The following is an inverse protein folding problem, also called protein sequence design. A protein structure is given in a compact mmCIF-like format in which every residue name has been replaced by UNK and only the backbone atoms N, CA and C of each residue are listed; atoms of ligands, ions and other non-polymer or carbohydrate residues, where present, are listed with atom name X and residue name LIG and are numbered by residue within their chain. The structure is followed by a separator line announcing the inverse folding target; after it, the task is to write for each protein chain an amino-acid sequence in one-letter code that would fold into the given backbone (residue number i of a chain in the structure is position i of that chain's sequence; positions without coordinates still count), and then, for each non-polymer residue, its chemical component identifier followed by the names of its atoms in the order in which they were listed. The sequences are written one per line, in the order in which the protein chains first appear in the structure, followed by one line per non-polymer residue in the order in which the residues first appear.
data_IF_847681864491
#
_entry.id   IF_847681864491
#
_cell.length_a   1.000
_cell.length_b   1.000
_cell.length_c   1.000
_cell.angle_alpha   90.00
_cell.angle_beta   90.00
_cell.angle_gamma   90.00
#
_symmetry.space_group_name_H-M   'P 1'
#
loop_
_entity.id
_entity.type
_entity.pdbx_description
1 polymer ?
#
# COMPACT_ATOMS: atom_id res chain seq x y z
N UNK A 1 -9.10 16.84 9.68
CA UNK A 1 -7.98 16.97 9.64
C UNK A 1 -7.04 16.40 8.31
N UNK A 2 -7.47 15.77 8.17
CA UNK A 2 -6.96 14.87 6.58
C UNK A 2 -7.32 15.75 5.16
N UNK A 3 -8.24 16.18 5.24
CA UNK A 3 -8.95 17.01 3.98
C UNK A 3 -7.72 17.98 3.81
N UNK A 4 -7.68 19.09 5.12
CA UNK A 4 -6.28 19.92 5.35
C UNK A 4 -4.53 19.53 4.00
N UNK A 5 -4.65 17.91 4.94
CA UNK A 5 -3.60 17.82 4.65
C UNK A 5 -3.39 17.36 2.82
N UNK A 6 -4.36 17.10 2.56
CA UNK A 6 -4.64 16.64 0.87
C UNK A 6 -4.56 18.10 -0.03
N UNK A 7 -5.64 19.25 0.79
CA UNK A 7 -5.29 20.17 0.21
C UNK A 7 -4.48 20.99 0.07
N UNK A 8 -3.78 20.97 1.14
CA UNK A 8 -2.01 21.65 1.02
C UNK A 8 -1.35 20.80 -0.04
N UNK A 9 -0.97 19.94 0.01
CA UNK A 9 -0.49 18.64 -1.37
C UNK A 9 -1.20 19.80 -2.95
N UNK A 10 -2.23 19.70 -2.98
CA UNK A 10 -2.50 19.31 -4.23
C UNK A 10 -2.91 20.89 -4.91
N UNK A 11 -2.79 21.74 -4.11
CA UNK A 11 -3.56 23.30 -4.38
C UNK A 11 -2.06 24.02 -3.68
N UNK A 12 -1.41 24.00 -2.42
CA UNK A 12 -0.29 24.66 -2.37
C UNK A 12 1.00 24.04 -2.93
N UNK A 13 0.94 23.16 -2.76
CA UNK A 13 2.48 22.61 -3.21
C UNK A 13 2.53 22.11 -4.31
N UNK A 14 1.59 22.05 -4.72
CA UNK A 14 1.49 21.15 -6.95
C UNK A 14 1.48 20.43 -6.67
N UNK A 15 1.17 19.09 -5.99
CA UNK A 15 1.14 17.66 -5.50
C UNK A 15 2.80 17.01 -5.19
N UNK A 16 3.25 18.28 -4.81
CA UNK A 16 5.16 17.59 -3.97
C UNK A 16 4.67 17.58 -2.58
N UNK A 17 5.47 17.12 -1.36
CA UNK A 17 5.86 16.94 -0.09
C UNK A 17 6.51 17.65 -0.04
N UNK A 18 6.00 18.46 1.27
CA UNK A 18 6.90 19.48 2.10
C UNK A 18 7.23 19.09 2.93
N UNK A 19 7.58 17.98 3.51
CA UNK A 19 8.30 17.02 4.46
C UNK A 19 9.37 16.67 4.82
N UNK A 20 9.95 17.28 5.98
CA UNK A 20 11.43 16.54 6.57
C UNK A 20 11.52 14.58 7.16
N UNK A 21 12.33 14.50 7.42
CA UNK A 21 12.77 12.84 7.42
C UNK A 21 11.25 12.02 8.09
N UNK A 22 10.80 12.85 9.27
CA UNK A 22 9.92 12.07 9.97
C UNK A 22 8.81 11.59 9.22
N UNK A 23 7.95 13.42 9.16
CA UNK A 23 7.21 13.59 7.80
C UNK A 23 6.50 12.38 6.80
N UNK A 24 7.81 12.56 5.77
CA UNK A 24 8.01 11.45 5.18
C UNK A 24 7.54 10.51 4.95
N UNK A 25 8.24 9.48 6.51
CA UNK A 25 8.03 8.00 6.85
C UNK A 25 6.62 7.96 6.95
N UNK A 26 5.74 8.82 7.41
CA UNK A 26 4.30 8.20 7.74
C UNK A 26 3.50 8.93 7.30
N UNK A 27 3.93 10.11 5.64
CA UNK A 27 3.12 10.27 4.84
C UNK A 27 1.93 9.58 3.78
N UNK A 28 2.77 8.30 2.82
CA UNK A 28 1.68 7.39 2.58
C UNK A 28 1.12 6.87 3.66
N UNK A 29 1.30 6.59 4.75
CA UNK A 29 0.36 5.80 5.88
C UNK A 29 -1.26 6.91 6.37
N UNK A 30 -0.43 7.86 6.59
CA UNK A 30 -1.56 8.91 6.72
C UNK A 30 -2.64 9.08 5.71
N UNK A 31 -1.84 9.62 4.51
CA UNK A 31 -3.12 9.42 3.00
C UNK A 31 -3.84 8.50 3.13
N UNK A 32 -3.80 6.94 3.12
CA UNK A 32 -3.79 6.03 2.84
C UNK A 32 -4.92 5.61 4.37
N UNK A 33 -4.65 6.20 5.22
CA UNK A 33 -5.71 6.08 6.69
C UNK A 33 -6.68 7.00 6.49
N UNK A 34 -6.98 7.70 5.50
CA UNK A 34 -8.30 9.06 4.96
C UNK A 34 -8.58 8.43 3.19
N UNK A 35 -8.01 7.27 3.23
CA UNK A 35 -8.96 7.04 2.20
C UNK A 35 -8.01 7.47 0.54
N UNK A 36 -7.08 8.48 0.79
CA UNK A 36 -5.88 9.17 -0.30
C UNK A 36 -4.71 8.39 -0.96
N UNK A 37 -4.81 7.66 -0.67
CA UNK A 37 -3.82 6.74 -1.62
C UNK A 37 -3.48 7.22 -2.39
N UNK A 38 -4.52 7.79 -3.70
CA UNK A 38 -4.07 8.23 -4.90
C UNK A 38 -3.06 9.80 -4.94
N UNK A 39 -3.23 10.59 -3.86
CA UNK A 39 -2.57 11.12 -3.48
C UNK A 39 -1.25 11.15 -3.12
N UNK A 40 -0.69 10.51 -2.30
CA UNK A 40 0.57 9.59 -2.11
C UNK A 40 0.91 9.18 -3.04
N UNK A 41 0.27 8.54 -4.35
CA UNK A 41 0.95 7.88 -5.38
C UNK A 41 1.52 9.33 -6.42
N UNK A 42 0.63 10.40 -6.43
CA UNK A 42 0.91 11.43 -7.14
C UNK A 42 2.20 12.36 -6.49
N UNK A 43 2.58 12.24 -4.61
CA UNK A 43 3.13 12.46 -4.70
C UNK A 43 4.89 11.86 -4.97
N UNK A 44 4.41 10.62 -4.62
CA UNK A 44 5.76 10.04 -4.83
C UNK A 44 6.17 9.92 -6.35
N UNK A 45 4.95 10.26 -7.57
CA UNK A 45 5.41 9.82 -8.86
C UNK A 45 6.22 11.45 -9.63
N UNK A 46 6.18 12.28 -8.87
CA UNK A 46 6.67 13.77 -8.65
C UNK A 46 7.83 13.87 -9.79
N UNK A 47 7.86 13.99 -10.69
CA UNK A 47 9.35 14.42 -11.14
C UNK A 47 9.76 15.67 -10.96
N UNK A 48 9.13 16.70 -11.14
CA UNK A 48 10.12 18.23 -10.46
C UNK A 48 10.34 18.21 -9.18
N UNK A 49 11.19 18.80 -8.46
CA UNK A 49 11.56 19.27 -7.60
C UNK A 49 10.42 19.45 -6.44
N UNK A 50 10.70 19.02 -4.52
CA UNK A 50 11.27 18.02 -4.27
C UNK A 50 10.39 16.29 -4.34
N UNK A 51 11.43 15.61 -3.95
CA UNK A 51 10.44 14.46 -3.92
C UNK A 51 11.38 12.98 -4.75
N UNK A 52 11.21 11.85 -4.38
CA UNK A 52 11.66 10.73 -5.21
C UNK A 52 11.50 10.51 -6.61
N UNK A 53 10.38 10.58 -7.23
CA UNK A 53 10.06 10.83 -8.42
C UNK A 53 11.37 12.02 -9.29
N UNK A 54 11.85 12.70 -8.43
CA UNK A 54 12.70 13.68 -9.44
C UNK A 54 14.31 13.19 -8.80
N UNK A 55 14.28 12.72 -7.56
CA UNK A 55 15.63 11.56 -7.78
C UNK A 55 16.13 11.00 -8.70
N UNK A 56 14.78 9.83 -9.29
CA UNK A 56 14.61 8.92 -10.16
C UNK A 56 14.92 9.50 -11.19
N UNK A 57 14.37 10.80 -11.56
CA UNK A 57 14.12 11.49 -13.09
C UNK A 57 15.82 12.27 -13.22
N UNK A 58 16.58 12.23 -12.08
CA UNK A 58 18.06 12.68 -12.30
C UNK A 58 19.12 11.47 -12.22
N UNK A 59 18.24 10.00 -12.26
CA UNK A 59 19.38 9.10 -12.50
C UNK A 59 20.00 8.61 -11.08
N UNK A 60 19.20 8.80 -9.99
CA UNK A 60 19.41 8.03 -8.61
C UNK A 60 19.21 6.82 -8.93
N UNK A 61 20.24 5.71 -8.20
CA UNK A 61 20.20 4.59 -7.76
C UNK A 61 19.71 4.04 -6.42
N UNK A 62 20.24 5.10 -5.91
CA UNK A 62 19.87 5.02 -4.29
C UNK A 62 19.17 6.34 -3.83
N UNK A 63 18.51 6.32 -2.71
CA UNK A 63 18.13 7.72 -1.97
C UNK A 63 19.23 8.76 -1.50
N UNK A 64 18.89 10.11 -1.66
CA UNK A 64 20.04 10.84 -1.23
C UNK A 64 19.39 11.36 0.01
N UNK A 65 20.68 12.15 0.56
CA UNK A 65 20.30 12.89 1.79
C UNK A 65 19.20 14.01 1.93
N UNK A 66 19.82 14.34 0.86
CA UNK A 66 18.71 15.89 0.61
C UNK A 66 17.85 15.82 -0.76
N UNK A 67 16.71 16.27 -1.03
CA UNK A 67 15.91 16.55 -2.14
C UNK A 67 16.84 16.81 -3.61
N UNK A 68 17.77 18.20 -3.06
CA UNK A 68 18.74 18.64 -3.96
C UNK A 68 20.03 17.99 -5.01
N UNK A 69 20.32 18.21 -6.11
CA UNK A 69 20.73 17.30 -6.67
C UNK A 69 22.15 17.80 -6.41
N UNK A 70 22.75 19.48 -6.16
CA UNK A 70 24.15 19.72 -5.55
C UNK A 70 23.78 20.55 -4.16
N UNK A 71 24.36 20.05 -3.32
CA UNK A 71 24.20 20.54 -1.50
C UNK A 71 25.51 20.73 -1.24
N UNK A 72 26.27 21.52 -0.27
CA UNK A 72 27.16 21.28 0.33
C UNK A 72 27.54 19.69 1.49
N UNK A 73 26.25 19.35 1.60
CA UNK A 73 25.97 18.33 2.41
C UNK A 73 25.26 16.77 1.76
N UNK A 74 25.95 16.61 0.90
CA UNK A 74 25.75 15.78 -0.38
C UNK A 74 25.64 14.22 -0.60
N UNK A 75 25.34 13.06 0.64
CA UNK A 75 25.42 12.07 0.16
C UNK A 75 24.00 11.16 -0.70
N UNK A 76 24.75 11.04 -1.88
CA UNK A 76 23.45 10.24 -2.80
C UNK A 76 23.21 8.98 -2.41
N UNK A 77 23.74 8.43 -1.20
CA UNK A 77 23.03 7.16 -0.83
C UNK A 77 23.37 7.20 0.51
N UNK A 78 21.67 7.90 1.36
CA UNK A 78 21.55 7.95 2.70
C UNK A 78 19.94 7.32 2.42
N UNK A 79 19.77 6.51 2.93
CA UNK A 79 18.22 5.72 4.17
C UNK A 79 17.23 6.74 4.87
N UNK A 80 17.80 7.97 5.14
CA UNK A 80 16.49 8.82 5.76
C UNK A 80 14.81 8.58 5.48
N UNK A 81 15.31 8.89 4.02
CA UNK A 81 14.03 9.53 3.25
C UNK A 81 13.46 8.18 3.36
N UNK A 82 14.44 7.05 3.40
CA UNK A 82 13.63 5.36 2.42
C UNK A 82 12.92 4.28 3.14
N UNK A 83 12.02 5.41 4.36
CA UNK A 83 11.16 4.87 5.31
C UNK A 83 10.00 4.79 4.88
N UNK A 84 9.62 5.61 3.84
CA UNK A 84 8.18 5.16 3.01
C UNK A 84 8.18 3.79 2.63
N UNK A 85 8.98 2.86 2.08
CA UNK A 85 9.10 1.74 1.67
C UNK A 85 8.21 0.91 2.99
N UNK A 86 7.86 1.00 3.60
CA UNK A 86 7.35 -0.05 4.69
C UNK A 86 5.60 0.39 4.21
N UNK A 87 5.69 1.64 3.27
CA UNK A 87 4.24 1.52 3.25
C UNK A 87 4.07 0.99 1.60
N UNK A 88 4.61 0.59 1.07
CA UNK A 88 4.63 -0.11 -0.35
C UNK A 88 4.38 -1.58 0.68
N UNK A 89 4.69 -2.31 1.51
CA UNK A 89 4.22 -3.80 1.97
C UNK A 89 3.06 -3.28 2.76
N UNK A 90 3.01 -2.37 3.58
CA UNK A 90 1.60 -2.49 4.50
C UNK A 90 0.47 -1.65 4.20
N UNK A 91 0.62 -1.16 2.67
CA UNK A 91 -0.53 -0.47 2.38
C UNK A 91 -0.46 -1.01 0.68
N UNK A 92 0.44 -1.08 0.15
CA UNK A 92 0.07 -1.04 -0.93
C UNK A 92 -0.06 -2.83 -1.22
N UNK A 93 0.70 -3.78 -0.54
CA UNK A 93 0.98 -5.29 -0.43
C UNK A 93 -0.53 -5.72 1.00
N UNK A 94 -0.45 -4.62 1.67
CA UNK A 94 -1.61 -4.43 2.69
C UNK A 94 -1.01 -5.75 3.74
N UNK A 95 0.21 -5.97 3.98
CA UNK A 95 0.72 -7.02 4.81
C UNK A 95 0.97 -6.26 6.32
N UNK A 96 -0.04 -6.40 7.43
CA UNK A 96 0.23 -5.68 8.69
C UNK A 96 0.08 -6.69 9.61
N UNK A 97 0.99 -7.16 10.56
CA UNK A 97 1.77 -7.58 11.35
C UNK A 97 0.43 -7.24 13.02
N UNK A 98 -0.18 -7.94 13.35
CA UNK A 98 -1.35 -8.02 14.22
C UNK A 98 -1.09 -8.42 15.38
N UNK A 99 -0.28 -9.49 15.64
CA UNK A 99 0.59 -10.38 16.48
C UNK A 99 1.64 -10.85 16.47
N UNK A 100 2.60 -11.20 17.13
CA UNK A 100 4.32 -11.11 17.74
C UNK A 100 5.06 -12.55 16.43
N UNK A 101 5.80 -11.74 15.65
CA UNK A 101 6.24 -12.70 14.92
C UNK A 101 5.12 -13.19 13.51
N UNK A 102 4.45 -12.00 13.25
CA UNK A 102 3.11 -12.43 12.18
C UNK A 102 2.38 -13.67 12.85
N UNK A 103 2.23 -13.87 13.93
CA UNK A 103 0.86 -15.59 14.36
C UNK A 103 -0.11 -14.86 13.99
N UNK A 104 -0.68 -13.30 13.88
CA UNK A 104 -1.75 -12.65 13.14
C UNK A 104 -1.28 -11.84 12.15
N UNK A 105 -2.12 -12.26 11.32
CA UNK A 105 -1.89 -10.89 10.02
C UNK A 105 -3.07 -10.63 9.51
N UNK A 106 -3.03 -8.91 9.68
CA UNK A 106 -4.17 -8.20 8.66
C UNK A 106 -3.51 -7.93 6.90
N UNK A 107 -4.19 -8.80 6.12
CA UNK A 107 -4.37 -8.61 4.70
C UNK A 107 -5.26 -7.40 4.42
N UNK A 108 -4.65 -6.31 3.88
CA UNK A 108 -5.66 -5.01 3.81
C UNK A 108 -5.13 -4.17 2.45
N UNK A 109 -4.78 -4.60 1.51
CA UNK A 109 -4.43 -3.85 0.34
C UNK A 109 -5.19 -2.75 -0.28
N UNK A 110 -4.29 -1.40 -0.17
CA UNK A 110 -4.59 -0.38 -0.80
C UNK A 110 -4.94 -0.56 -2.36
N UNK A 111 -5.71 -0.75 -2.90
CA UNK A 111 -5.83 -0.74 -4.58
C UNK A 111 -6.40 1.17 -4.61
N UNK A 112 -5.52 1.61 -5.78
CA UNK A 112 -5.55 2.99 -5.95
C UNK A 112 -5.94 3.41 -7.12
N UNK A 113 -6.39 4.42 -8.03
CA UNK A 113 -6.03 4.55 -9.19
C UNK A 113 -5.00 5.08 -9.86
N UNK A 114 -4.17 4.49 -11.03
CA UNK A 114 -3.11 4.73 -11.63
C UNK A 114 -2.07 3.77 -10.98
N UNK A 115 -2.90 2.43 -10.26
CA UNK A 115 -1.69 0.71 -10.00
C UNK A 115 -2.93 0.19 -10.49
N UNK A 116 -2.95 -0.50 -11.59
CA UNK A 116 -3.52 -1.94 -12.09
C UNK A 116 -2.93 -2.98 -11.10
N UNK A 117 -1.57 -3.15 -10.76
CA UNK A 117 -1.04 -4.11 -9.72
C UNK A 117 -0.23 -4.06 -9.14
N UNK A 118 -0.12 -4.56 -7.83
CA UNK A 118 1.22 -5.03 -7.19
C UNK A 118 1.22 -6.14 -6.01
N UNK A 119 2.45 -5.93 -5.83
CA UNK A 119 2.96 -7.45 -5.61
C UNK A 119 3.98 -7.36 -4.02
N UNK A 120 3.37 -7.88 -2.96
CA UNK A 120 4.55 -7.55 -1.67
C UNK A 120 4.44 -9.10 -1.10
N UNK A 121 5.77 -9.32 -0.61
CA UNK A 121 6.39 -10.76 0.33
C UNK A 121 7.29 -10.00 1.43
N UNK A 122 6.96 -10.75 2.42
CA UNK A 122 7.94 -10.83 3.63
C UNK A 122 8.28 -12.15 4.31
N UNK A 123 9.61 -12.22 4.32
CA UNK A 123 10.20 -13.06 5.28
C UNK A 123 9.86 -13.04 6.47
N UNK A 124 9.14 -14.02 7.26
CA UNK A 124 8.94 -13.65 8.02
C UNK A 124 9.29 -14.93 9.34
N UNK A 125 10.06 -14.88 11.04
CA UNK A 125 10.06 -15.76 11.42
C UNK A 125 8.65 -17.32 11.76
N UNK A 126 7.82 -17.07 10.75
CA UNK A 126 6.87 -18.47 10.61
C UNK A 126 7.10 -19.20 9.01
N UNK A 127 7.61 -18.28 8.26
CA UNK A 127 7.78 -18.33 6.88
C UNK A 127 6.80 -17.28 5.95
N UNK A 128 6.81 -17.84 4.86
CA UNK A 128 6.68 -16.48 3.51
C UNK A 128 5.46 -15.86 4.24
N UNK A 129 4.86 -14.21 4.11
CA UNK A 129 3.54 -14.07 3.81
C UNK A 129 3.62 -12.83 2.84
N UNK A 130 2.50 -13.27 1.76
CA UNK A 130 2.49 -12.51 0.55
C UNK A 130 1.43 -12.40 0.47
N UNK A 131 1.29 -10.89 -0.37
CA UNK A 131 0.12 -10.41 -1.50
C UNK A 131 0.08 -9.66 -2.60
N UNK A 132 -0.85 -10.10 -3.65
CA UNK A 132 -0.50 -9.57 -4.38
C UNK A 132 -1.87 -9.63 -5.28
N UNK A 133 -2.34 -7.66 -5.83
CA UNK A 133 -3.20 -8.11 -6.34
C UNK A 133 -3.05 -7.46 -8.12
N UNK A 134 -4.44 -7.90 -8.60
CA UNK A 134 -4.91 -7.45 -10.18
C UNK A 134 -6.15 -6.30 -10.02
N UNK A 135 -6.19 -5.31 -10.50
CA UNK A 135 -7.33 -4.66 -10.74
C UNK A 135 -7.65 -4.10 -11.95
N UNK A 136 -8.89 -4.28 -12.66
CA UNK A 136 -8.80 -3.79 -14.06
C UNK A 136 -10.13 -3.31 -13.65
N UNK A 137 -11.00 -2.77 -14.71
CA UNK A 137 -12.53 -2.09 -14.30
C UNK A 137 -13.33 -3.05 -13.70
N UNK A 138 -13.60 -3.93 -14.26
CA UNK A 138 -14.55 -4.51 -13.98
C UNK A 138 -14.22 -5.88 -12.75
N UNK A 139 -12.62 -6.64 -12.62
CA UNK A 139 -12.77 -7.27 -12.17
C UNK A 139 -11.22 -7.04 -11.54
N UNK A 140 -11.22 -7.62 -9.78
CA UNK A 140 -10.19 -7.13 -8.62
C UNK A 140 -9.85 -8.73 -8.48
N UNK A 141 -8.46 -9.17 -8.25
CA UNK A 141 -8.05 -10.49 -7.66
C UNK A 141 -6.95 -9.88 -6.77
N UNK A 142 -7.47 -10.93 -6.08
CA UNK A 142 -6.24 -10.92 -4.60
C UNK A 142 -5.63 -11.92 -4.68
N UNK A 143 -4.80 -12.42 -4.53
CA UNK A 143 -3.80 -13.54 -3.89
C UNK A 143 -3.12 -13.51 -3.10
N UNK A 144 -2.95 -14.23 -1.93
CA UNK A 144 -2.82 -13.99 -0.07
C UNK A 144 -1.82 -15.63 -0.27
N UNK A 145 -0.72 -15.14 0.29
CA UNK A 145 0.07 -16.77 0.93
C UNK A 145 0.19 -16.44 2.13
N UNK A 146 -0.26 -17.67 3.11
CA UNK A 146 -0.46 -17.68 4.78
C UNK A 146 0.91 -18.57 5.20
N UNK A 147 1.69 -18.70 5.86
CA UNK A 147 2.29 -19.61 6.38
C UNK A 147 2.01 -20.58 7.58
N UNK A 148 2.28 -21.36 7.65
CA UNK A 148 2.18 -22.51 9.05
C UNK A 148 2.54 -22.02 10.18
N UNK A 149 1.06 -22.16 10.83
CA UNK A 149 1.56 -21.18 12.23
C UNK A 149 1.36 -19.30 12.38
N UNK A 150 0.05 -19.34 11.43
CA UNK A 150 0.04 -17.81 11.06
C UNK A 150 -1.59 -18.24 11.11
N UNK A 151 -2.56 -17.24 11.02
CA UNK A 151 -3.86 -16.65 10.75
C UNK A 151 -3.87 -15.22 10.09
N UNK A 152 -4.71 -14.94 9.24
CA UNK A 152 -4.78 -14.14 8.25
C UNK A 152 -6.36 -13.63 8.85
N UNK A 153 -7.13 -12.11 8.69
CA UNK A 153 -7.91 -11.19 8.48
C UNK A 153 -7.88 -10.77 7.25
N UNK A 154 -8.52 -11.24 5.76
CA UNK A 154 -8.15 -10.49 4.46
C UNK A 154 -9.01 -9.46 4.15
N UNK A 155 -8.91 -8.68 4.28
CA UNK A 155 -10.07 -7.44 3.56
C UNK A 155 -9.91 -7.43 2.26
N UNK A 156 -11.12 -7.74 1.86
CA UNK A 156 -11.40 -7.65 0.25
C UNK A 156 -12.31 -6.16 -0.62
N UNK A 157 -11.74 -5.37 -1.06
CA UNK A 157 -12.32 -4.25 -1.08
C UNK A 157 -13.01 -4.34 -2.24
N UNK A 158 -14.14 -3.53 -2.35
CA UNK A 158 -14.91 -3.56 -3.25
C UNK A 158 -15.01 -2.27 -4.59
N UNK A 159 -14.02 -1.53 -3.64
CA UNK A 159 -13.78 -0.12 -5.17
C UNK A 159 -14.71 0.34 -5.34
N UNK A 160 -15.73 0.93 -4.07
CA UNK A 160 -17.11 1.45 -4.91
C UNK A 160 -18.00 1.00 -5.94
N UNK A 161 -17.59 -0.56 -6.24
CA UNK A 161 -18.14 -0.96 -7.39
C UNK A 161 -20.05 -1.74 -6.37
N UNK A 162 -21.02 -1.27 -7.77
CA UNK A 162 -22.35 -1.67 -6.80
C UNK A 162 -22.64 -3.38 -7.31
N UNK A 163 -23.58 -3.73 -6.22
CA UNK A 163 -23.76 -5.23 -6.77
C UNK A 163 -22.64 -6.03 -7.13
N UNK A 164 -21.71 -6.04 -5.79
CA UNK A 164 -20.57 -6.88 -5.47
C UNK A 164 -20.42 -8.33 -5.53
N UNK A 165 -20.12 -9.42 -6.65
CA UNK A 165 -19.72 -10.58 -5.96
C UNK A 165 -18.30 -11.07 -5.44
N UNK A 166 -18.48 -11.68 -4.72
CA UNK A 166 -16.76 -11.91 -4.28
C UNK A 166 -16.74 -13.31 -4.09
N UNK A 167 -16.07 -13.94 -5.40
CA UNK A 167 -15.33 -15.52 -4.68
C UNK A 167 -14.38 -15.59 -4.27
N UNK A 168 -14.38 -16.38 -3.61
CA UNK A 168 -13.27 -16.86 -2.56
C UNK A 168 -12.72 -18.50 -2.70
N UNK A 169 -11.65 -18.63 -2.65
CA UNK A 169 -10.99 -20.45 -2.24
C UNK A 169 -11.77 -20.53 -1.15
N UNK A 170 -12.16 -22.01 -1.39
CA UNK A 170 -13.19 -22.90 -0.48
C UNK A 170 -12.48 -23.04 0.97
N UNK A 171 -13.24 -22.98 1.82
CA UNK A 171 -12.63 -22.81 2.74
C UNK A 171 -12.09 -21.53 4.12
N UNK A 172 -12.03 -20.41 2.91
CA UNK A 172 -12.26 -19.14 3.26
C UNK A 172 -13.63 -19.17 3.88
N UNK A 173 -13.69 -18.41 5.37
CA UNK A 173 -14.52 -17.77 6.29
C UNK A 173 -14.92 -16.25 6.44
N UNK A 174 -16.03 -16.16 5.39
CA UNK A 174 -16.46 -14.82 5.48
C UNK A 174 -16.47 -14.60 7.12
N UNK A 175 -16.51 -13.07 7.06
CA UNK A 175 -16.78 -12.07 8.44
C UNK A 175 -18.04 -11.25 8.24
N UNK A 176 -18.58 -10.80 8.73
CA UNK A 176 -19.00 -9.38 8.56
C UNK A 176 -18.41 -8.73 8.11
N UNK A 177 -18.52 -8.17 6.93
CA UNK A 177 -18.27 -6.69 6.10
C UNK A 177 -18.86 -5.86 6.45
N UNK A 178 -18.00 -4.84 5.61
CA UNK A 178 -19.01 -3.37 5.79
C UNK A 178 -19.34 -3.15 4.04
N UNK A 179 -20.42 -2.04 3.98
CA UNK A 179 -20.31 -1.70 2.51
C UNK A 179 -19.36 -2.42 1.39
N UNK A 180 -18.26 -1.42 1.52
CA UNK A 180 -17.36 -1.59 1.11
C UNK A 180 -15.72 -2.62 0.76
N UNK A 181 -15.83 -3.68 1.53
CA UNK A 181 -15.47 -4.54 1.77
C UNK A 181 -16.13 -5.92 2.01
N UNK A 182 -15.65 -7.02 1.70
CA UNK A 182 -15.47 -8.36 2.63
C UNK A 182 -14.46 -8.52 3.56
N UNK A 183 -14.35 -9.18 4.57
CA UNK A 183 -13.58 -9.82 5.17
C UNK A 183 -13.74 -11.06 6.05
N UNK A 184 -12.43 -12.09 5.25
CA UNK A 184 -12.75 -13.30 5.64
C UNK A 184 -11.68 -13.50 6.36
N UNK A 185 -11.68 -14.59 7.17
CA UNK A 185 -10.65 -15.54 7.99
C UNK A 185 -10.04 -16.43 7.45
N UNK A 186 -8.61 -16.60 7.33
CA UNK A 186 -7.88 -17.87 6.78
C UNK A 186 -7.11 -18.01 7.22
N UNK A 187 -6.71 -19.26 7.62
CA UNK A 187 -5.09 -20.27 7.93
C UNK A 187 -4.60 -20.29 6.70
N UNK A 188 -3.28 -20.74 7.44
CA UNK A 188 -2.08 -21.52 6.46
C UNK A 188 -2.47 -21.50 5.51
N UNK A 189 -2.21 -21.70 4.16
CA UNK A 189 -2.69 -21.99 2.48
C UNK A 189 -2.60 -20.63 1.39
N UNK A 190 -2.71 -20.65 0.11
CA UNK A 190 -2.72 -20.29 -0.40
C UNK A 190 -4.74 -19.74 -0.73
N UNK A 191 -4.58 -18.63 -1.01
CA UNK A 191 -6.08 -17.80 -1.01
C UNK A 191 -6.28 -16.57 -2.32
N UNK A 192 -7.13 -17.11 -2.97
CA UNK A 192 -7.59 -16.06 -4.15
C UNK A 192 -9.24 -16.08 -3.68
N UNK A 193 -9.18 -14.32 -3.73
CA UNK A 193 -10.30 -13.79 -3.59
C UNK A 193 -10.51 -12.85 -5.60
N UNK A 194 -11.96 -12.94 -5.57
CA UNK A 194 -12.40 -12.50 -6.88
C UNK A 194 -13.30 -11.31 -6.47
N UNK A 195 -13.41 -10.15 -6.97
CA UNK A 195 -14.23 -9.15 -6.66
C UNK A 195 -15.09 -8.96 -8.37
N UNK A 196 -15.92 -9.05 -8.52
CA UNK A 196 -16.95 -8.73 -9.77
C UNK A 196 -18.08 -7.95 -9.77
N UNK A 197 -18.41 -7.28 -10.80
CA UNK A 197 -19.50 -6.52 -10.88
C UNK A 197 -20.71 -7.38 -11.11
N UNK A 198 -21.43 -8.01 -10.25
CA UNK A 198 -22.45 -8.98 -10.45
C UNK A 198 -24.16 -7.60 -11.81
N UNK A 199 -23.72 -8.14 -12.90
CA UNK A 199 -24.80 -7.67 -14.08
C UNK A 199 -26.42 -7.63 -13.19
#
# INVERSE_FOLDING_TARGET
MGDQLVDTILTKDAGHLDTGIFGTRYLMDALAGIGRTDVAMKVLDQRSYPGFGYEIAKGATTSWEEWTYFSSMESHDHAMFAGINASFYTQLGGIQPTGPGYSTVTIAPQITPGLHHAAASIATVRGRIASSWTNDDDRTILDVTVPVGSTATVHVPHLGRTHVEVQATSGARPQHGGHDETVYTVGSGQWRFTVTRHH
#
